data_IF_937887008036
#
_entry.id   IF_937887008036
#
_cell.length_a   1.000
_cell.length_b   1.000
_cell.length_c   1.000
_cell.angle_alpha   90.00
_cell.angle_beta   90.00
_cell.angle_gamma   90.00
#
_symmetry.space_group_name_H-M   'P 1'
#
loop_
_entity.id
_entity.type
_entity.pdbx_description
1 polymer ?
#
# COMPACT_ATOMS: atom_id res chain seq x y z
N UNK A 1 -4.38 26.09 2.82
CA UNK A 1 -5.97 25.48 2.68
C UNK A 1 -6.47 25.19 3.69
N UNK A 2 -5.01 24.04 3.93
CA UNK A 2 -5.40 23.28 5.41
C UNK A 2 -5.57 21.47 5.03
N UNK A 3 -5.56 21.09 3.92
CA UNK A 3 -5.93 19.54 3.46
C UNK A 3 -4.50 18.81 3.88
N UNK A 4 -4.62 18.06 4.24
CA UNK A 4 -3.83 16.87 4.70
C UNK A 4 -3.79 16.52 2.76
N UNK A 5 -2.52 16.72 2.38
CA UNK A 5 -1.73 16.09 0.84
C UNK A 5 -0.95 14.93 1.20
N UNK A 6 -1.02 14.14 -0.12
CA UNK A 6 -0.28 12.75 0.05
C UNK A 6 0.42 12.56 -1.57
N UNK A 7 1.68 11.90 -1.30
CA UNK A 7 1.95 11.30 -2.74
C UNK A 7 2.27 9.58 -2.58
N UNK A 8 3.26 9.47 -3.18
CA UNK A 8 3.52 7.85 -3.47
C UNK A 8 4.19 7.53 -4.83
N UNK A 9 4.76 6.46 -5.06
CA UNK A 9 4.93 5.58 -6.53
C UNK A 9 4.76 4.71 -6.44
N UNK A 10 4.60 3.30 -7.27
CA UNK A 10 5.16 2.18 -7.57
C UNK A 10 5.90 1.62 -7.78
N UNK A 11 6.74 0.74 -6.94
CA UNK A 11 7.65 -0.19 -6.86
C UNK A 11 8.10 -0.87 -8.10
N UNK A 12 9.40 -1.07 -8.65
CA UNK A 12 9.54 -2.09 -9.55
C UNK A 12 8.46 -1.73 -10.63
N UNK A 13 8.35 -0.23 -10.98
CA UNK A 13 7.43 -0.04 -12.29
C UNK A 13 8.73 -0.21 -13.28
N UNK A 14 8.31 -0.40 -14.89
CA UNK A 14 9.10 -0.27 -15.76
C UNK A 14 9.99 1.03 -15.56
N UNK A 15 11.60 0.57 -16.37
CA UNK A 15 12.64 1.68 -16.60
C UNK A 15 13.18 2.48 -14.81
N UNK A 16 12.28 1.98 -14.07
CA UNK A 16 12.36 2.42 -12.68
C UNK A 16 14.03 2.02 -12.23
N UNK A 17 14.64 2.85 -11.43
CA UNK A 17 16.04 2.88 -11.44
C UNK A 17 16.04 3.45 -9.30
N UNK A 18 17.36 2.26 -8.86
CA UNK A 18 18.07 2.78 -7.54
C UNK A 18 18.28 4.20 -7.62
N UNK A 19 18.47 4.96 -8.76
CA UNK A 19 18.73 6.55 -9.04
C UNK A 19 17.33 7.08 -8.54
N UNK A 20 16.01 6.92 -9.25
CA UNK A 20 14.86 7.50 -9.83
C UNK A 20 14.19 7.03 -8.78
N UNK A 21 14.75 5.86 -7.55
CA UNK A 21 14.19 5.58 -6.18
C UNK A 21 14.62 6.64 -5.03
N UNK A 22 15.47 6.92 -5.33
CA UNK A 22 16.15 7.59 -4.25
C UNK A 22 15.74 9.25 -4.54
N UNK A 23 15.88 9.65 -5.56
CA UNK A 23 15.48 11.02 -6.18
C UNK A 23 13.38 10.58 -5.13
N UNK A 24 12.71 9.68 -4.99
CA UNK A 24 11.66 9.74 -4.89
C UNK A 24 11.71 9.94 -3.46
N UNK A 25 12.57 9.17 -2.73
CA UNK A 25 12.98 9.30 -1.07
C UNK A 25 12.91 10.75 -0.84
N UNK A 26 13.89 11.31 -1.19
CA UNK A 26 14.33 12.74 -1.15
C UNK A 26 13.17 13.57 -1.15
N UNK A 27 12.65 13.43 -2.29
CA UNK A 27 11.69 14.19 -2.76
C UNK A 27 10.42 13.81 -1.65
N UNK A 28 10.11 12.88 -0.61
CA UNK A 28 9.47 12.86 0.40
C UNK A 28 9.90 13.56 1.86
N UNK A 29 11.21 13.34 1.80
CA UNK A 29 11.80 13.86 2.98
C UNK A 29 11.64 15.67 2.64
N UNK A 30 11.76 16.37 1.75
CA UNK A 30 11.65 17.67 1.43
C UNK A 30 10.00 17.92 1.19
N UNK A 31 9.05 17.55 0.48
CA UNK A 31 7.64 18.02 0.22
C UNK A 31 6.98 17.82 1.98
N UNK A 32 7.37 17.30 2.68
CA UNK A 32 6.69 16.62 4.37
C UNK A 32 5.13 15.94 3.96
N UNK A 33 4.61 15.28 3.31
CA UNK A 33 3.23 14.98 2.79
C UNK A 33 2.77 14.17 4.43
N UNK A 34 1.54 14.24 4.49
CA UNK A 34 0.77 13.86 5.83
C UNK A 34 0.64 12.02 5.20
N UNK A 35 0.71 11.59 4.18
CA UNK A 35 0.83 10.16 3.79
C UNK A 35 1.33 10.22 2.20
N UNK A 36 1.88 8.90 2.56
CA UNK A 36 2.76 8.24 1.48
C UNK A 36 2.55 7.32 0.75
N UNK A 37 1.42 6.72 -0.07
CA UNK A 37 1.37 5.59 -0.48
C UNK A 37 2.57 4.81 -1.58
N UNK A 38 2.95 3.78 -1.19
CA UNK A 38 3.72 3.01 -1.73
C UNK A 38 3.50 1.29 -2.30
N UNK A 39 3.60 0.77 -3.03
CA UNK A 39 3.17 -0.68 -3.15
C UNK A 39 3.80 -0.88 -4.33
N UNK A 40 4.48 -2.49 -4.47
CA UNK A 40 4.86 -3.24 -6.21
C UNK A 40 3.55 -2.56 -7.14
N UNK A 41 4.13 -2.45 -8.14
CA UNK A 41 4.00 -2.58 -9.54
C UNK A 41 3.05 -3.97 -9.59
N UNK A 42 2.08 -3.74 -10.73
CA UNK A 42 1.66 -5.21 -10.88
C UNK A 42 0.92 -4.77 -12.32
N UNK A 43 1.58 -5.19 -13.52
CA UNK A 43 0.93 -5.16 -14.97
C UNK A 43 -0.49 -5.26 -14.89
N UNK A 44 -1.00 -5.20 -15.98
CA UNK A 44 -2.42 -4.90 -16.34
C UNK A 44 -2.12 -5.53 -17.54
N UNK A 45 -2.56 -6.77 -18.17
CA UNK A 45 -2.32 -7.20 -19.48
C UNK A 45 -2.65 -6.46 -20.58
N UNK A 46 -4.19 -5.62 -20.56
CA UNK A 46 -4.80 -4.55 -21.57
C UNK A 46 -3.75 -2.88 -21.93
N UNK A 47 -2.66 -3.38 -21.26
CA UNK A 47 -1.92 -1.99 -21.08
C UNK A 47 -0.33 -2.11 -21.85
N UNK A 48 -0.17 -0.82 -22.31
CA UNK A 48 1.56 -0.97 -22.84
C UNK A 48 2.45 -1.72 -21.56
N UNK A 49 2.57 -1.71 -20.24
CA UNK A 49 2.90 -2.20 -19.39
C UNK A 49 2.58 -3.62 -18.91
N UNK A 50 2.01 -4.90 -19.76
CA UNK A 50 1.27 -5.80 -19.27
C UNK A 50 1.89 -6.49 -19.56
N UNK A 51 3.18 -7.03 -20.36
CA UNK A 51 4.02 -7.56 -20.54
C UNK A 51 5.12 -7.53 -19.83
N UNK A 52 5.55 -6.59 -18.45
CA UNK A 52 6.51 -6.14 -17.68
C UNK A 52 6.21 -7.28 -16.53
N UNK A 53 7.43 -7.51 -15.74
CA UNK A 53 7.32 -8.28 -14.55
C UNK A 53 6.64 -7.33 -13.10
N UNK A 54 5.82 -7.95 -12.57
CA UNK A 54 5.12 -7.42 -10.94
C UNK A 54 6.68 -6.60 -10.30
N UNK A 55 6.99 -6.04 -9.84
CA UNK A 55 7.52 -5.31 -8.88
C UNK A 55 7.59 -6.10 -7.45
N UNK A 56 8.96 -5.85 -7.02
CA UNK A 56 9.66 -6.89 -5.58
C UNK A 56 8.94 -6.38 -4.16
N UNK A 57 7.85 -7.69 -3.72
CA UNK A 57 7.38 -7.37 -2.65
C UNK A 57 8.91 -6.83 -1.45
N UNK A 58 10.07 -7.75 -1.72
CA UNK A 58 10.91 -7.11 -0.70
C UNK A 58 11.48 -5.82 -0.73
N UNK A 59 11.51 -5.30 -1.99
CA UNK A 59 12.00 -4.01 -2.32
C UNK A 59 11.34 -3.25 -1.54
N UNK A 60 9.95 -3.17 -1.72
CA UNK A 60 8.80 -2.04 -1.72
C UNK A 60 8.49 -2.53 0.33
N UNK A 61 8.74 -3.40 0.87
CA UNK A 61 9.03 -3.82 2.35
C UNK A 61 10.13 -2.37 2.97
N UNK A 62 11.08 -2.78 1.96
CA UNK A 62 12.71 -2.26 2.43
C UNK A 62 12.58 -0.31 2.50
N UNK A 63 11.69 -0.16 1.20
CA UNK A 63 11.30 1.17 1.16
C UNK A 63 10.42 2.04 1.74
N UNK A 64 9.34 0.84 2.43
CA UNK A 64 8.33 1.19 3.60
C UNK A 64 9.25 1.49 4.96
N UNK A 65 9.94 0.46 5.12
CA UNK A 65 10.69 1.08 6.44
C UNK A 65 12.10 2.02 5.87
N UNK A 66 12.41 2.32 4.69
CA UNK A 66 12.96 3.69 4.79
C UNK A 66 12.19 5.25 4.93
N UNK A 67 11.27 5.31 4.27
CA UNK A 67 10.33 6.11 4.43
C UNK A 67 9.84 6.46 6.13
N UNK A 68 9.50 4.99 7.11
CA UNK A 68 9.29 5.82 7.88
C UNK A 68 10.03 5.99 8.72
N UNK A 69 11.67 5.53 8.87
CA UNK A 69 12.50 6.26 8.76
C UNK A 69 13.11 7.64 8.71
N UNK A 70 12.78 8.02 7.51
CA UNK A 70 12.80 9.18 7.40
C UNK A 70 11.36 10.35 7.82
N UNK A 71 10.29 10.08 7.65
CA UNK A 71 9.41 10.55 7.85
C UNK A 71 8.52 10.00 9.12
N UNK A 72 9.09 9.77 10.40
CA UNK A 72 8.22 9.16 11.84
C UNK A 72 6.59 9.23 11.85
N UNK A 73 6.39 9.66 11.35
CA UNK A 73 4.65 10.31 12.10
C UNK A 73 3.99 10.45 10.49
N UNK A 74 4.49 10.20 9.21
CA UNK A 74 3.79 10.04 8.13
C UNK A 74 2.55 8.65 8.17
N UNK A 75 1.44 8.54 7.31
CA UNK A 75 0.76 7.79 7.12
C UNK A 75 0.94 6.82 5.84
N UNK A 76 1.40 6.00 6.59
CA UNK A 76 1.83 4.71 5.20
C UNK A 76 0.58 3.56 5.04
N UNK A 77 0.12 3.39 4.07
CA UNK A 77 -0.64 2.18 3.99
C UNK A 77 -0.14 0.44 4.01
N UNK A 78 -0.26 -0.38 4.00
CA UNK A 78 -0.41 -1.31 3.69
C UNK A 78 -1.17 -1.62 2.56
N UNK A 79 -0.84 -1.52 1.34
CA UNK A 79 -1.70 -1.37 0.26
C UNK A 79 -1.95 -3.17 -0.43
N UNK A 80 -2.88 -3.09 -1.20
CA UNK A 80 -3.54 -4.09 -1.56
C UNK A 80 -2.80 -5.04 -2.14
N UNK A 81 -1.69 -4.10 -3.17
CA UNK A 81 -1.15 -5.17 -3.93
C UNK A 81 -0.02 -5.89 -3.33
N UNK A 82 0.78 -5.37 -2.26
CA UNK A 82 1.31 -6.04 -1.16
C UNK A 82 1.03 -7.84 -0.95
N UNK A 83 -0.53 -7.35 -0.88
CA UNK A 83 -1.30 -8.45 -0.49
C UNK A 83 -2.02 -9.46 -1.46
N UNK A 84 -1.97 -8.83 -2.93
CA UNK A 84 -1.92 -9.40 -3.78
C UNK A 84 -0.82 -10.10 -4.21
N UNK A 85 0.72 -10.05 -4.29
CA UNK A 85 1.79 -10.67 -4.90
C UNK A 85 2.23 -11.30 -3.59
N UNK A 86 1.84 -11.26 -2.25
CA UNK A 86 2.00 -12.41 -1.14
C UNK A 86 0.55 -12.19 -0.60
N UNK A 87 0.66 -13.70 0.31
CA UNK A 87 -0.48 -13.79 1.08
C UNK A 87 -0.55 -13.47 2.73
N UNK A 88 0.85 -12.91 3.15
CA UNK A 88 0.93 -11.94 4.55
C UNK A 88 1.11 -10.82 3.73
N UNK A 89 1.38 -10.12 2.45
CA UNK A 89 2.54 -9.11 1.98
C UNK A 89 1.62 -7.53 3.26
N UNK A 90 0.47 -7.45 3.53
CA UNK A 90 -0.20 -6.64 4.23
C UNK A 90 0.78 -6.38 5.67
N UNK A 91 0.40 -7.48 6.60
CA UNK A 91 0.76 -7.94 7.74
C UNK A 91 2.69 -7.65 8.08
N UNK A 92 3.07 -7.77 6.40
CA UNK A 92 4.83 -7.76 6.36
C UNK A 92 4.78 -6.11 6.20
N UNK A 93 3.92 -5.45 5.40
CA UNK A 93 3.97 -4.33 5.47
C UNK A 93 3.53 -3.39 6.66
N UNK A 94 3.24 -3.97 7.69
CA UNK A 94 2.97 -2.87 9.04
C UNK A 94 3.90 -3.64 9.51
N UNK A 95 4.32 -5.02 9.63
CA UNK A 95 5.41 -4.86 10.19
C UNK A 95 7.28 -3.76 9.78
N UNK A 96 6.89 -3.75 8.28
CA UNK A 96 7.99 -2.72 7.65
C UNK A 96 7.52 -1.25 7.66
N UNK A 97 6.67 -0.82 8.92
CA UNK A 97 6.64 0.47 9.34
C UNK A 97 5.11 0.79 8.33
N UNK A 98 4.23 0.20 8.08
CA UNK A 98 2.89 0.71 7.69
C UNK A 98 2.19 1.02 8.50
N UNK A 99 1.02 2.02 8.78
CA UNK A 99 0.08 2.22 10.22
C UNK A 99 -1.01 2.66 9.40
N UNK A 100 -1.52 1.90 7.95
CA UNK A 100 -3.05 2.44 7.67
C UNK A 100 -3.29 0.91 6.74
N UNK A 101 -4.46 0.43 6.87
CA UNK A 101 -4.86 -0.56 6.28
C UNK A 101 -6.47 -0.05 5.83
N UNK A 102 -6.53 0.02 4.15
CA UNK A 102 -7.93 0.18 3.53
C UNK A 102 -8.41 -1.60 3.28
N UNK A 103 -9.87 -1.38 3.81
CA UNK A 103 -10.60 -2.80 3.76
C UNK A 103 -11.26 -2.06 2.70
N UNK A 104 -11.41 -3.43 1.64
CA UNK A 104 -12.02 -3.34 0.00
C UNK A 104 -13.85 -3.09 0.76
N UNK A 105 -14.69 -2.25 0.65
CA UNK A 105 -15.94 -1.88 1.14
C UNK A 105 -17.22 -1.83 -0.27
N UNK A 106 -16.55 -2.18 -1.26
CA UNK A 106 -17.12 -2.39 -2.26
C UNK A 106 -18.44 -2.93 -2.46
N UNK A 107 -19.32 -3.24 -2.93
CA UNK A 107 -20.14 -4.31 -3.15
C UNK A 107 -19.92 -5.58 -4.14
N UNK A 108 -19.87 -6.57 -3.47
CA UNK A 108 -19.59 -7.93 -4.66
C UNK A 108 -19.59 -7.19 -6.06
N UNK A 109 -20.90 -7.40 -6.53
CA UNK A 109 -21.49 -6.85 -7.87
C UNK A 109 -20.38 -5.87 -8.66
N UNK A 110 -19.74 -5.01 -7.86
CA UNK A 110 -19.15 -3.62 -8.63
C UNK A 110 -17.29 -4.07 -8.42
N UNK A 111 -16.93 -5.39 -7.69
CA UNK A 111 -15.91 -5.41 -7.25
C UNK A 111 -15.03 -5.91 -8.86
N UNK A 112 -15.54 -6.84 -9.18
CA UNK A 112 -15.38 -7.12 -10.61
C UNK A 112 -15.09 -6.66 -11.75
N UNK A 113 -15.84 -4.84 -11.67
CA UNK A 113 -15.63 -3.91 -12.62
C UNK A 113 -14.14 -2.97 -12.27
N UNK A 114 -13.60 -3.31 -11.24
CA UNK A 114 -12.88 -2.55 -10.81
C UNK A 114 -11.07 -3.26 -10.74
N UNK A 115 -10.79 -3.91 -11.87
CA UNK A 115 -9.58 -4.64 -12.08
C UNK A 115 -8.83 -3.59 -12.41
N UNK A 116 -7.92 -3.03 -11.72
CA UNK A 116 -6.82 -2.20 -12.09
C UNK A 116 -5.96 -2.69 -12.54
N UNK A 117 -5.56 -3.64 -12.07
CA UNK A 117 -4.46 -5.05 -12.34
C UNK A 117 -4.82 -5.91 -12.19
N UNK A 118 -4.05 -6.99 -13.11
CA UNK A 118 -4.33 -8.61 -12.88
C UNK A 118 -4.32 -9.42 -11.46
N UNK A 119 -5.25 -10.04 -11.16
CA UNK A 119 -5.26 -11.22 -10.52
C UNK A 119 -5.57 -10.51 -8.88
N UNK A 120 -5.95 -9.05 -8.60
CA UNK A 120 -6.46 -8.20 -7.75
C UNK A 120 -6.82 -8.54 -6.58
N UNK A 121 -5.98 -9.13 -5.24
CA UNK A 121 -6.97 -9.63 -4.18
C UNK A 121 -8.15 -9.15 -4.17
N UNK A 122 -9.22 -9.87 -4.27
CA UNK A 122 -10.86 -10.05 -3.97
C UNK A 122 -11.13 -10.94 -2.81
N UNK A 123 -10.95 -10.79 -1.93
CA UNK A 123 -12.12 -11.48 -1.26
C UNK A 123 -13.29 -11.94 -1.81
N UNK A 124 -13.81 -12.78 -1.95
CA UNK A 124 -15.41 -13.33 -2.23
C UNK A 124 -16.32 -12.95 -0.48
N UNK A 125 -15.51 -12.39 -0.06
CA UNK A 125 -16.66 -12.59 1.18
C UNK A 125 -17.27 -10.61 1.40
N UNK A 126 -18.51 -10.96 2.06
CA UNK A 126 -18.95 -9.47 2.31
C UNK A 126 -18.09 -8.53 2.95
N UNK A 127 -18.46 -7.29 3.02
CA UNK A 127 -17.72 -5.74 3.16
C UNK A 127 -17.23 -6.34 5.06
N UNK A 128 -18.31 -6.58 5.82
CA UNK A 128 -17.68 -6.75 6.92
C UNK A 128 -17.47 -8.06 7.14
N UNK A 129 -17.70 -9.05 6.75
CA UNK A 129 -16.36 -10.19 6.66
C UNK A 129 -15.33 -9.44 6.47
N UNK A 130 -15.06 -9.25 5.65
CA UNK A 130 -13.71 -8.85 5.14
C UNK A 130 -12.41 -7.81 6.26
N UNK A 131 -13.72 -6.99 6.59
CA UNK A 131 -13.56 -6.38 7.70
C UNK A 131 -12.79 -6.90 9.26
N UNK A 132 -13.62 -8.05 9.24
CA UNK A 132 -12.98 -8.86 10.71
C UNK A 132 -12.43 -9.79 10.44
N UNK A 133 -12.50 -10.51 9.51
CA UNK A 133 -10.73 -10.66 9.15
C UNK A 133 -9.56 -10.15 8.69
N UNK A 134 -9.75 -8.89 8.37
CA UNK A 134 -8.59 -7.61 8.26
C UNK A 134 -8.23 -7.79 10.00
N UNK A 135 -8.98 -7.23 10.73
CA UNK A 135 -8.58 -7.29 12.09
C UNK A 135 -8.26 -8.27 12.79
N UNK A 136 -8.48 -9.49 12.78
CA UNK A 136 -7.84 -10.41 13.21
C UNK A 136 -6.19 -11.14 12.48
N UNK A 137 -6.24 -10.48 11.37
CA UNK A 137 -4.69 -10.98 10.79
C UNK A 137 -4.02 -9.68 11.46
N UNK A 138 -4.46 -8.67 11.58
CA UNK A 138 -3.84 -7.20 12.13
C UNK A 138 -3.50 -7.89 13.57
N UNK A 139 -4.47 -8.47 14.20
CA UNK A 139 -4.42 -9.11 15.72
C UNK A 139 -3.81 -10.05 15.98
N UNK A 140 -3.07 -10.42 14.91
CA UNK A 140 -2.24 -12.06 15.11
C UNK A 140 -0.59 -12.01 14.49
N UNK A 141 -0.48 -10.79 14.57
CA UNK A 141 0.69 -9.87 14.23
C UNK A 141 1.37 -8.75 15.65
N UNK A 142 0.78 -9.05 16.54
CA UNK A 142 0.76 -8.01 17.59
C UNK A 142 0.05 -6.35 17.45
N UNK A 143 -0.82 -6.37 16.56
CA UNK A 143 -1.32 -5.12 16.17
C UNK A 143 -2.71 -5.04 16.54
N UNK A 144 -3.22 -3.75 16.44
CA UNK A 144 -4.87 -3.68 16.61
C UNK A 144 -5.20 -2.55 15.86
N UNK A 145 -6.29 -2.91 15.12
CA UNK A 145 -6.53 -1.72 13.70
C UNK A 145 -7.79 -0.79 15.24
N UNK A 146 -7.17 0.32 14.84
CA UNK A 146 -8.27 1.61 15.59
C UNK A 146 -9.12 2.13 14.67
N UNK A 147 -10.19 2.63 14.99
CA UNK A 147 -11.16 3.53 14.53
C UNK A 147 -10.91 5.10 14.52
N UNK A 148 -10.38 5.29 14.10
CA UNK A 148 -10.24 7.53 14.21
C UNK A 148 -10.58 8.33 12.58
N UNK A 149 -10.33 9.30 12.71
CA UNK A 149 -10.28 10.21 12.28
C UNK A 149 -9.11 10.25 10.61
N UNK A 150 -8.10 9.62 11.56
CA UNK A 150 -6.88 9.38 10.83
C UNK A 150 -5.71 10.42 10.05
N UNK A 151 -6.16 11.76 11.10
CA UNK A 151 -5.65 12.94 11.33
C UNK A 151 -4.03 12.48 11.77
N UNK A 152 -2.75 13.43 10.90
CA UNK A 152 -1.58 12.89 11.05
C UNK A 152 -1.31 13.40 12.42
N UNK A 153 -0.60 13.23 13.55
CA UNK A 153 -0.23 14.00 14.65
C UNK A 153 1.13 14.77 14.19
N UNK A 154 0.56 15.78 14.07
CA UNK A 154 1.86 17.39 14.18
C UNK A 154 2.80 16.75 15.59
#
# INVERSE_FOLDING_TARGET
>A
IGFQTGCGFMVGSPFQTSFTLAEDLAFIGEFDPEMCGIGPFIPQKDTPFGKFSAGSVQQTLFLLSLIRLIKPNILLPATTALGTLSPNGRELGIKAGANVVMPNLSPLSERRKYALYDNKLSTGTESAQSLALLKESVKNIGYKIVTARGDIKK
#
